data_IF_467780796358
#
_entry.id   IF_467780796358
#
_cell.length_a   1.000
_cell.length_b   1.000
_cell.length_c   1.000
_cell.angle_alpha   90.00
_cell.angle_beta   90.00
_cell.angle_gamma   90.00
#
_symmetry.space_group_name_H-M   'P 1'
#
loop_
_entity.id
_entity.type
_entity.pdbx_description
1 polymer ?
#
# COMPACT_ATOMS: atom_id res chain seq x y z
N UNK A 1 -7.03 5.34 35.82
CA UNK A 1 -6.03 4.70 35.94
C UNK A 1 -4.89 5.37 35.57
N UNK A 2 -3.72 4.62 36.32
CA UNK A 2 -1.70 5.10 35.80
C UNK A 2 -2.07 5.30 34.80
N UNK A 3 -1.34 6.14 33.60
CA UNK A 3 -1.19 6.50 32.40
C UNK A 3 0.53 5.01 32.43
N UNK A 4 0.09 4.51 30.85
CA UNK A 4 1.02 3.86 30.59
C UNK A 4 2.46 4.39 30.43
N UNK A 5 3.52 4.09 31.40
CA UNK A 5 4.88 5.30 30.63
C UNK A 5 5.71 4.36 29.82
N UNK A 6 5.89 4.76 28.92
CA UNK A 6 6.88 4.08 27.70
C UNK A 6 8.01 4.68 28.03
N UNK A 7 8.72 3.56 28.05
CA UNK A 7 10.52 3.46 28.50
C UNK A 7 11.33 3.73 27.14
N UNK A 8 12.50 4.35 27.22
CA UNK A 8 13.22 4.59 26.39
C UNK A 8 13.79 3.33 25.76
N UNK A 9 14.39 3.05 24.71
CA UNK A 9 15.21 1.67 24.47
C UNK A 9 16.58 1.92 25.08
N UNK A 10 17.60 3.25 25.53
CA UNK A 10 18.60 2.99 26.80
C UNK A 10 18.45 2.93 27.75
N UNK A 11 16.88 2.96 28.00
CA UNK A 11 16.46 2.63 29.80
C UNK A 11 16.74 0.93 29.64
N UNK A 12 16.13 0.43 28.97
CA UNK A 12 15.73 -0.97 28.92
C UNK A 12 17.11 -1.69 28.58
N UNK A 13 18.27 -1.49 27.75
CA UNK A 13 19.73 -1.94 27.30
C UNK A 13 20.26 -1.77 28.82
N UNK A 14 19.80 -0.47 29.15
CA UNK A 14 21.18 -0.40 31.02
C UNK A 14 20.17 -1.32 31.81
N UNK A 15 18.78 -1.71 31.93
CA UNK A 15 17.89 -2.67 32.95
C UNK A 15 18.87 -4.39 32.65
N UNK A 16 19.02 -4.53 30.79
CA UNK A 16 19.27 -6.03 31.10
C UNK A 16 20.93 -5.72 31.26
N UNK A 17 21.55 -4.84 30.67
CA UNK A 17 23.31 -4.89 31.08
C UNK A 17 23.56 -5.17 32.84
N UNK A 18 22.53 -4.57 33.98
CA UNK A 18 22.60 -4.60 35.19
C UNK A 18 22.76 -6.44 35.75
N UNK A 19 21.41 -6.82 34.99
CA UNK A 19 21.19 -7.91 35.04
C UNK A 19 22.24 -9.18 35.17
N UNK A 20 22.99 -9.00 33.98
CA UNK A 20 23.72 -9.23 32.80
C UNK A 20 25.40 -9.48 33.77
N UNK A 21 25.95 -8.17 34.09
CA UNK A 21 27.26 -8.14 34.55
C UNK A 21 26.92 -7.64 36.05
N UNK A 22 26.34 -6.81 37.11
CA UNK A 22 26.09 -6.71 37.76
C UNK A 22 25.15 -7.82 38.96
N UNK A 23 24.95 -9.23 37.82
CA UNK A 23 24.44 -10.18 38.82
C UNK A 23 23.23 -10.22 39.45
N UNK A 24 22.64 -8.73 39.57
CA UNK A 24 21.50 -8.55 39.70
C UNK A 24 20.21 -9.31 39.56
N UNK A 25 19.24 -9.73 40.40
CA UNK A 25 18.46 -10.48 40.00
C UNK A 25 17.08 -10.09 39.21
N UNK A 26 16.30 -10.79 37.97
CA UNK A 26 15.47 -9.76 37.16
C UNK A 26 14.22 -8.75 38.03
N UNK A 27 14.09 -10.32 39.06
CA UNK A 27 12.96 -9.11 39.95
C UNK A 27 13.30 -7.54 40.45
N UNK A 28 14.18 -7.70 41.06
CA UNK A 28 15.49 -6.61 41.26
C UNK A 28 15.17 -5.00 40.95
N UNK A 29 16.28 -5.22 39.69
CA UNK A 29 16.23 -4.87 38.23
C UNK A 29 14.98 -4.25 37.77
N UNK A 30 13.70 -5.10 37.14
CA UNK A 30 12.22 -4.68 37.25
C UNK A 30 11.97 -3.82 38.36
N UNK A 31 12.12 -3.77 39.42
CA UNK A 31 11.55 -3.21 40.37
C UNK A 31 12.50 -1.48 40.28
N UNK A 32 13.39 -1.68 40.35
CA UNK A 32 13.96 -0.13 39.97
C UNK A 32 13.99 0.32 38.93
N UNK A 33 14.04 -0.12 37.71
CA UNK A 33 13.50 0.57 36.48
C UNK A 33 12.28 1.14 36.07
N UNK A 34 11.29 0.02 36.65
CA UNK A 34 9.29 0.12 36.52
C UNK A 34 9.25 -0.21 35.24
N UNK A 35 10.15 -1.36 35.06
CA UNK A 35 9.84 -2.37 33.24
C UNK A 35 9.32 -3.32 34.08
N UNK A 36 8.21 -4.25 33.48
CA UNK A 36 7.92 -5.33 33.26
C UNK A 36 8.79 -6.09 33.47
N UNK A 37 8.58 -7.27 34.77
CA UNK A 37 9.45 -8.20 35.06
C UNK A 37 9.44 -9.68 33.88
N UNK A 38 8.73 -9.29 33.11
CA UNK A 38 8.18 -10.30 31.96
C UNK A 38 9.02 -10.04 30.65
N UNK A 39 9.34 -8.93 30.50
CA UNK A 39 9.51 -7.84 29.49
C UNK A 39 11.05 -8.37 29.39
N UNK A 40 11.60 -7.58 31.03
CA UNK A 40 12.98 -7.98 31.14
C UNK A 40 13.71 -9.25 31.36
N UNK A 41 12.92 -10.39 31.66
CA UNK A 41 13.59 -11.78 31.54
C UNK A 41 13.08 -12.16 30.26
N UNK A 42 12.23 -12.16 29.14
CA UNK A 42 12.44 -12.14 27.59
C UNK A 42 13.50 -11.78 27.47
N UNK A 43 14.14 -10.45 27.26
CA UNK A 43 15.14 -9.77 26.90
C UNK A 43 16.47 -10.54 27.25
N UNK A 44 16.26 -10.67 28.53
CA UNK A 44 17.45 -11.61 29.49
C UNK A 44 17.77 -12.92 28.82
N UNK A 45 16.61 -13.60 28.25
CA UNK A 45 16.82 -14.96 27.23
C UNK A 45 17.25 -14.29 26.25
N UNK A 46 16.81 -13.72 25.32
CA UNK A 46 17.50 -13.54 24.16
C UNK A 46 18.88 -12.91 24.00
N UNK A 47 19.42 -11.69 24.92
CA UNK A 47 20.34 -11.54 24.81
C UNK A 47 21.79 -12.88 25.17
N UNK A 48 21.21 -13.88 26.21
CA UNK A 48 22.21 -15.03 26.68
C UNK A 48 22.06 -15.90 24.99
N UNK A 49 21.29 -15.79 24.71
CA UNK A 49 21.43 -16.87 23.24
C UNK A 49 21.85 -16.51 22.10
N UNK A 50 22.02 -15.36 22.06
CA UNK A 50 22.92 -14.40 21.12
C UNK A 50 24.50 -14.50 21.01
N UNK A 51 25.09 -14.98 20.32
CA UNK A 51 26.67 -15.64 20.56
C UNK A 51 27.10 -14.34 21.00
N UNK A 52 27.09 -13.31 20.28
CA UNK A 52 28.18 -12.29 19.91
C UNK A 52 27.44 -11.15 20.98
N UNK A 53 26.22 -11.35 21.40
CA UNK A 53 25.89 -10.67 22.85
C UNK A 53 25.54 -8.90 22.61
N UNK A 54 25.22 -9.00 20.86
CA UNK A 54 24.77 -7.14 19.97
C UNK A 54 23.61 -7.47 19.83
N UNK A 55 22.54 -7.84 20.98
CA UNK A 55 21.10 -7.68 21.06
C UNK A 55 21.00 -6.35 20.77
N UNK A 56 20.01 -6.09 19.94
CA UNK A 56 19.65 -4.94 19.75
C UNK A 56 17.87 -4.51 20.02
N UNK A 57 17.27 -3.81 21.10
CA UNK A 57 15.88 -4.11 21.29
C UNK A 57 15.41 -3.17 20.02
N UNK A 58 14.49 -3.94 19.38
CA UNK A 58 13.89 -3.33 18.41
C UNK A 58 12.44 -3.05 18.88
N UNK A 59 11.40 -2.16 19.24
CA UNK A 59 10.34 -2.12 19.16
C UNK A 59 9.21 -2.20 18.06
N UNK A 60 8.74 -3.14 17.53
CA UNK A 60 7.46 -3.23 16.88
C UNK A 60 6.71 -2.43 16.72
N UNK A 61 7.34 -1.09 16.45
CA UNK A 61 6.20 0.17 16.44
C UNK A 61 6.50 0.68 14.76
N UNK A 62 5.47 -0.08 13.91
CA UNK A 62 4.76 0.34 12.83
C UNK A 62 3.65 -0.23 12.51
N UNK A 63 3.05 0.18 11.82
CA UNK A 63 2.09 -0.58 10.99
C UNK A 63 2.70 -1.64 10.08
N UNK A 64 1.83 -2.53 9.56
CA UNK A 64 2.30 -3.42 8.42
C UNK A 64 2.65 -2.23 6.94
N UNK A 65 3.71 -1.85 6.59
CA UNK A 65 3.55 -1.40 5.60
C UNK A 65 3.25 -1.93 3.96
N UNK A 66 2.38 -1.85 3.71
CA UNK A 66 1.61 -2.63 2.35
C UNK A 66 3.22 -1.99 1.48
N UNK A 67 3.64 -1.33 1.11
CA UNK A 67 5.16 -0.64 0.39
C UNK A 67 6.52 -0.86 0.53
N UNK A 68 7.34 -1.03 -0.04
CA UNK A 68 8.44 -1.08 0.59
C UNK A 68 8.96 1.03 0.74
N UNK A 69 10.24 0.82 1.33
CA UNK A 69 10.64 2.46 0.98
C UNK A 69 10.78 2.64 -0.11
N UNK A 70 11.28 2.02 -1.24
CA UNK A 70 11.72 2.64 -2.43
C UNK A 70 10.30 2.46 -3.58
N UNK A 71 9.22 1.26 -3.28
CA UNK A 71 7.78 1.39 -3.45
C UNK A 71 6.94 2.82 -3.26
N UNK A 72 7.53 3.36 -1.92
CA UNK A 72 6.89 4.52 -1.50
C UNK A 72 7.31 5.94 -2.18
N UNK A 73 8.88 5.79 -2.44
CA UNK A 73 9.22 6.82 -3.15
C UNK A 73 8.78 6.44 -4.93
N UNK A 74 9.07 5.72 -5.21
CA UNK A 74 8.21 5.35 -6.56
C UNK A 74 6.76 6.34 -6.68
N UNK A 75 5.71 5.62 -6.14
CA UNK A 75 4.55 6.10 -5.87
C UNK A 75 4.54 7.83 -5.51
N UNK A 76 5.61 8.21 -4.94
CA UNK A 76 5.69 9.82 -4.88
C UNK A 76 6.10 10.48 -5.83
N UNK A 77 6.98 9.95 -6.71
CA UNK A 77 7.50 10.46 -7.73
C UNK A 77 6.23 10.31 -8.92
N UNK A 78 5.56 9.60 -8.88
CA UNK A 78 4.68 9.53 -10.10
C UNK A 78 3.49 10.16 -9.67
N UNK A 79 3.64 10.31 -8.49
CA UNK A 79 2.28 11.56 -8.27
C UNK A 79 2.59 12.72 -8.18
N UNK A 80 3.71 12.90 -8.16
CA UNK A 80 4.21 14.45 -8.60
C UNK A 80 3.92 14.59 -10.16
N UNK A 81 4.83 13.77 -11.08
CA UNK A 81 4.59 13.66 -12.64
C UNK A 81 3.61 14.25 -12.93
N UNK A 82 2.73 13.12 -12.36
CA UNK A 82 1.14 13.40 -12.92
C UNK A 82 0.41 14.39 -12.43
N UNK A 83 0.38 14.88 -11.57
CA UNK A 83 -0.15 16.50 -10.66
C UNK A 83 0.79 17.67 -11.70
N UNK A 84 2.16 17.61 -12.04
CA UNK A 84 2.78 18.21 -12.96
C UNK A 84 1.82 18.47 -14.42
N UNK A 85 1.43 17.11 -14.43
CA UNK A 85 0.92 16.69 -16.17
C UNK A 85 -0.59 16.99 -16.21
N UNK A 86 -1.40 16.82 -14.44
CA UNK A 86 -2.35 17.58 -14.62
C UNK A 86 -2.65 18.72 -14.15
N UNK A 87 -2.20 19.68 -14.33
CA UNK A 87 -2.20 21.26 -14.56
C UNK A 87 -3.04 21.27 -15.85
N UNK A 88 -3.50 20.60 -16.49
CA UNK A 88 -4.62 20.81 -18.06
C UNK A 88 -5.51 19.86 -18.13
N UNK A 89 -5.55 18.59 -17.08
CA UNK A 89 -7.04 17.92 -17.06
C UNK A 89 -8.25 18.27 -16.02
N UNK A 90 -9.39 18.54 -16.37
CA UNK A 90 -10.32 18.72 -15.02
C UNK A 90 -10.97 17.48 -14.83
N UNK A 91 -11.40 17.46 -13.66
CA UNK A 91 -12.29 16.35 -12.84
C UNK A 91 -13.14 15.40 -13.73
N UNK A 92 -13.38 16.51 -15.17
CA UNK A 92 -14.16 15.20 -15.99
C UNK A 92 -13.19 14.73 -17.21
N UNK A 93 -12.53 15.36 -17.69
CA UNK A 93 -11.69 14.60 -18.48
C UNK A 93 -10.52 13.30 -17.92
N UNK A 94 -10.18 13.16 -16.51
CA UNK A 94 -9.63 12.27 -15.38
C UNK A 94 -10.43 11.16 -16.08
N UNK A 95 -11.76 11.26 -15.63
CA UNK A 95 -12.62 10.11 -15.42
C UNK A 95 -13.25 9.45 -16.83
N UNK A 96 -12.64 10.20 -17.81
CA UNK A 96 -13.08 9.83 -19.50
C UNK A 96 -12.67 8.12 -19.42
N UNK A 97 -11.19 8.29 -19.16
CA UNK A 97 -10.35 6.59 -19.30
C UNK A 97 -11.46 5.60 -18.54
N UNK A 98 -11.97 6.03 -17.66
CA UNK A 98 -12.96 5.06 -17.02
C UNK A 98 -14.12 4.52 -17.30
N UNK A 99 -14.58 5.38 -17.93
CA UNK A 99 -16.11 5.20 -19.02
C UNK A 99 -15.80 4.93 -20.25
N UNK A 100 -14.64 5.07 -20.71
CA UNK A 100 -13.98 4.27 -22.13
C UNK A 100 -13.37 3.01 -21.92
N UNK A 101 -12.39 2.77 -20.51
CA UNK A 101 -11.84 1.07 -20.22
C UNK A 101 -12.31 0.13 -19.68
N UNK A 102 -13.31 1.14 -18.75
CA UNK A 102 -13.99 0.13 -17.89
C UNK A 102 -15.35 -0.14 -18.11
N UNK A 103 -16.25 0.79 -18.30
CA UNK A 103 -17.96 1.10 -17.81
C UNK A 103 -18.25 0.47 -19.49
N UNK A 104 -17.68 1.28 -20.34
CA UNK A 104 -18.28 0.73 -21.55
C UNK A 104 -18.39 -0.86 -21.99
N UNK A 105 -16.86 -1.16 -21.78
CA UNK A 105 -16.90 -2.55 -21.92
C UNK A 105 -17.99 -3.22 -21.02
N UNK A 106 -17.88 -3.03 -19.77
CA UNK A 106 -18.41 -4.12 -18.81
C UNK A 106 -20.34 -4.11 -19.00
N UNK A 107 -20.86 -2.59 -19.38
CA UNK A 107 -21.99 -2.81 -19.74
C UNK A 107 -22.58 -3.92 -21.17
N UNK A 108 -21.45 -3.47 -22.07
CA UNK A 108 -21.62 -4.60 -23.46
C UNK A 108 -21.38 -5.50 -22.81
N UNK A 109 -20.56 -6.69 -22.38
CA UNK A 109 -20.48 -7.63 -21.72
C UNK A 109 -21.59 -8.26 -20.86
N UNK A 110 -21.86 -7.27 -19.90
CA UNK A 110 -23.17 -7.66 -19.31
C UNK A 110 -24.39 -8.15 -19.94
N UNK A 111 -24.73 -7.19 -20.78
CA UNK A 111 -25.53 -7.31 -22.15
C UNK A 111 -25.47 -8.70 -22.82
N UNK A 112 -24.15 -9.03 -22.85
CA UNK A 112 -24.07 -10.46 -23.81
C UNK A 112 -24.42 -11.52 -22.84
N UNK A 113 -23.73 -11.37 -21.42
CA UNK A 113 -23.90 -12.49 -20.45
C UNK A 113 -25.76 -12.49 -20.42
N UNK A 114 -26.54 -11.40 -19.97
CA UNK A 114 -28.21 -11.48 -19.74
C UNK A 114 -28.86 -12.05 -21.28
N UNK A 115 -28.29 -11.64 -22.29
CA UNK A 115 -29.09 -12.01 -23.63
C UNK A 115 -28.71 -13.62 -23.77
N UNK A 116 -27.55 -13.90 -23.40
CA UNK A 116 -27.44 -15.44 -23.66
C UNK A 116 -28.36 -16.41 -22.51
N UNK A 117 -28.20 -15.64 -21.24
CA UNK A 117 -28.87 -16.79 -20.24
C UNK A 117 -30.89 -16.30 -20.62
N UNK A 118 -31.47 -15.23 -21.35
CA UNK A 118 -32.69 -15.29 -21.90
C UNK A 118 -32.97 -16.00 -23.01
N UNK A 119 -32.05 -16.32 -23.96
CA UNK A 119 -31.56 -17.28 -25.03
C UNK A 119 -32.25 -18.70 -24.22
N UNK A 120 -31.46 -18.95 -23.21
CA UNK A 120 -31.56 -20.54 -23.22
C UNK A 120 -32.71 -20.84 -22.03
N UNK A 121 -33.48 -19.52 -21.04
CA UNK A 121 -34.47 -19.14 -20.19
C UNK A 121 -35.45 -18.59 -20.88
N UNK A 122 -36.56 -19.45 -22.15
CA UNK A 122 -37.16 -18.53 -22.47
C UNK A 122 -38.90 -18.44 -21.43
N UNK A 123 -39.24 -17.23 -21.36
CA UNK A 123 -40.40 -17.15 -20.53
C UNK A 123 -40.07 -17.18 -19.10
N UNK A 124 -39.24 -16.97 -18.30
CA UNK A 124 -38.06 -16.55 -17.09
C UNK A 124 -37.96 -15.46 -16.98
N UNK A 125 -37.89 -14.73 -15.93
CA UNK A 125 -37.79 -13.28 -15.80
C UNK A 125 -36.51 -13.63 -14.77
N UNK A 126 -35.61 -12.63 -15.37
CA UNK A 126 -33.91 -12.12 -14.24
C UNK A 126 -34.72 -12.17 -12.74
N UNK A 127 -34.01 -13.06 -12.31
CA UNK A 127 -34.30 -12.17 -10.39
C UNK A 127 -33.04 -11.69 -10.05
N UNK A 128 -33.12 -11.46 -8.47
CA UNK A 128 -31.85 -10.90 -8.18
C UNK A 128 -30.63 -12.21 -8.32
N UNK A 129 -30.84 -13.20 -8.02
CA UNK A 129 -29.32 -14.25 -8.36
C UNK A 129 -29.02 -13.94 -9.95
N UNK A 130 -29.57 -14.06 -10.63
CA UNK A 130 -29.48 -14.31 -12.26
C UNK A 130 -28.40 -12.70 -12.46
N UNK A 131 -28.84 -11.35 -11.91
CA UNK A 131 -27.55 -10.43 -12.09
C UNK A 131 -27.21 -10.60 -11.63
N UNK A 132 -26.54 -11.21 -10.18
CA UNK A 132 -25.16 -11.40 -9.87
C UNK A 132 -24.11 -12.32 -10.80
N UNK A 133 -24.94 -13.22 -11.66
CA UNK A 133 -24.46 -14.08 -12.37
C UNK A 133 -23.63 -13.79 -13.40
N UNK A 134 -24.07 -12.88 -13.63
CA UNK A 134 -23.81 -12.26 -14.91
C UNK A 134 -23.08 -10.89 -14.52
N UNK A 135 -22.49 -10.81 -13.49
CA UNK A 135 -21.68 -9.71 -13.15
C UNK A 135 -19.97 -10.36 -13.29
N UNK A 136 -20.12 -11.56 -12.85
CA UNK A 136 -18.88 -12.22 -13.16
C UNK A 136 -18.13 -12.50 -14.32
N UNK A 137 -19.09 -12.92 -15.08
CA UNK A 137 -18.30 -12.88 -16.56
C UNK A 137 -18.21 -11.72 -17.43
N UNK A 138 -18.94 -10.85 -17.11
CA UNK A 138 -18.85 -9.37 -16.98
C UNK A 138 -17.38 -8.46 -16.63
N UNK A 139 -17.38 -8.79 -15.49
CA UNK A 139 -16.30 -8.03 -14.65
C UNK A 139 -14.84 -8.70 -15.11
N UNK A 140 -14.68 -9.82 -15.66
CA UNK A 140 -13.77 -10.79 -15.82
C UNK A 140 -13.05 -10.58 -16.88
N UNK A 141 -13.63 -10.09 -17.97
CA UNK A 141 -13.82 -9.54 -19.17
C UNK A 141 -13.42 -8.11 -19.58
N UNK A 142 -13.89 -7.27 -18.48
CA UNK A 142 -13.83 -5.64 -18.78
C UNK A 142 -12.84 -5.36 -17.96
N UNK A 143 -12.24 -6.13 -16.80
CA UNK A 143 -11.52 -5.40 -16.28
C UNK A 143 -9.87 -6.23 -16.61
N UNK A 144 -9.75 -6.47 -17.34
CA UNK A 144 -8.42 -6.83 -18.35
C UNK A 144 -7.80 -5.73 -18.25
N UNK A 145 -6.44 -5.96 -18.01
CA UNK A 145 -4.83 -5.15 -18.10
C UNK A 145 -5.39 -4.21 -19.97
N UNK A 146 -5.71 -5.96 -20.92
CA UNK A 146 -5.19 -5.01 -21.87
C UNK A 146 -6.10 -3.80 -22.30
N UNK A 147 -7.49 -4.40 -22.00
CA UNK A 147 -9.17 -3.55 -21.95
C UNK A 147 -8.69 -2.34 -22.00
N UNK A 148 -8.15 -2.20 -19.95
CA UNK A 148 -6.84 -0.79 -19.28
C UNK A 148 -6.48 -0.19 -20.12
N UNK A 149 -5.62 -0.56 -20.87
CA UNK A 149 -4.24 -0.04 -21.79
C UNK A 149 -5.03 0.73 -22.98
N UNK A 150 -5.69 -0.37 -23.72
CA UNK A 150 -6.38 0.13 -24.77
C UNK A 150 -7.07 1.25 -24.57
N UNK A 151 -7.92 1.55 -23.48
CA UNK A 151 -8.64 2.82 -22.86
C UNK A 151 -7.92 3.89 -22.39
N UNK A 152 -7.15 3.85 -22.21
CA UNK A 152 -6.23 4.78 -21.75
C UNK A 152 -5.60 5.07 -22.98
N UNK A 153 -5.38 4.83 -23.98
CA UNK A 153 -4.92 4.60 -25.23
C UNK A 153 -5.51 5.42 -26.32
N UNK A 154 -6.95 5.31 -26.00
CA UNK A 154 -8.23 5.74 -27.18
C UNK A 154 -8.32 7.45 -25.80
N UNK A 155 -8.21 7.32 -25.12
CA UNK A 155 -8.61 8.63 -24.26
C UNK A 155 -7.36 9.74 -24.00
N UNK A 156 -6.28 9.66 -24.86
CA UNK A 156 -4.81 10.14 -25.11
C UNK A 156 -4.30 10.49 -23.53
N UNK A 157 -4.43 10.17 -23.21
CA UNK A 157 -3.49 9.56 -21.49
C UNK A 157 -2.83 8.50 -21.70
N UNK A 158 -2.91 7.15 -22.32
CA UNK A 158 -1.58 6.41 -22.85
C UNK A 158 -1.17 6.73 -24.31
N UNK A 159 -0.25 6.19 -24.86
CA UNK A 159 1.26 6.39 -24.20
C UNK A 159 1.59 7.78 -23.77
N UNK A 160 1.92 7.75 -22.04
CA UNK A 160 2.44 9.23 -21.56
C UNK A 160 3.25 9.45 -22.38
N UNK A 161 2.72 10.70 -22.67
CA UNK A 161 4.13 11.64 -23.74
C UNK A 161 5.33 11.89 -22.44
N UNK A 162 6.74 11.05 -23.36
CA UNK A 162 7.59 10.87 -22.86
C UNK A 162 8.07 12.05 -21.75
N UNK A 163 8.91 12.29 -20.56
CA UNK A 163 9.06 13.17 -19.75
C UNK A 163 10.26 13.98 -21.08
N UNK A 164 9.70 15.14 -20.74
CA UNK A 164 10.30 16.43 -21.43
C UNK A 164 11.68 16.83 -21.21
N UNK A 165 12.43 15.46 -21.34
CA UNK A 165 13.76 15.16 -21.86
C UNK A 165 14.44 15.49 -22.43
N UNK A 166 13.62 15.71 -23.67
CA UNK A 166 13.76 16.12 -24.90
C UNK A 166 13.79 17.97 -25.32
N UNK A 167 13.06 18.91 -24.58
CA UNK A 167 13.04 20.04 -24.12
C UNK A 167 14.28 20.44 -23.89
N UNK A 168 15.70 20.29 -24.40
CA UNK A 168 16.55 20.90 -23.44
C UNK A 168 16.49 21.95 -22.63
N UNK A 169 16.71 21.85 -21.16
CA UNK A 169 17.21 22.92 -20.72
C UNK A 169 18.74 23.34 -21.09
N UNK A 170 18.80 24.21 -22.16
CA UNK A 170 19.65 25.09 -22.13
C UNK A 170 20.50 25.78 -21.39
N UNK A 171 21.16 24.95 -20.74
CA UNK A 171 22.43 24.92 -19.37
C UNK A 171 22.89 26.33 -20.27
N UNK A 172 22.32 27.66 -19.65
CA UNK A 172 22.46 29.02 -19.60
C UNK A 172 21.62 30.42 -20.16
N UNK A 173 20.74 30.38 -19.54
CA UNK A 173 20.27 32.04 -19.72
C UNK A 173 19.95 32.01 -18.47
N UNK A 174 20.37 33.25 -17.86
CA UNK A 174 20.62 34.45 -16.91
C UNK A 174 19.33 35.02 -17.36
N UNK A 175 18.48 35.00 -16.75
CA UNK A 175 17.66 36.41 -16.27
C UNK A 175 17.99 37.45 -15.54
N UNK A 176 18.68 38.36 -16.18
CA UNK A 176 18.52 39.88 -15.71
C UNK A 176 17.01 40.30 -14.79
#
# INVERSE_FOLDING_TARGET
MSKRIRRSDEEIRDAVEAVINQNLSVRKAAKDTGISKSLLADLVKRFKNDPDNNFTYVRNIGNQKTFTTDQEKLLVSYLKITSKMCFGLTTIQTREPLDVAVYGPFKSRYKQAMNNWLTCNPGKTVTLYEVAEFVNPAFSESFKISTIYSGFQKTGIYPCPRPVETLQLKDGQNWD
#
